data_IF_857183926924
#
_entry.id   IF_857183926924
#
_cell.length_a   1.000
_cell.length_b   1.000
_cell.length_c   1.000
_cell.angle_alpha   90.00
_cell.angle_beta   90.00
_cell.angle_gamma   90.00
#
_symmetry.space_group_name_H-M   'P 1'
#
loop_
_entity.id
_entity.type
_entity.pdbx_description
1 polymer ?
#
# COMPACT_ATOMS: atom_id res chain seq x y z
N UNK A 1 5.73 -9.58 5.99
CA UNK A 1 4.82 -8.33 5.91
C UNK A 1 4.62 -8.17 4.57
N UNK A 2 3.24 -7.83 4.19
CA UNK A 2 2.34 -7.85 3.29
C UNK A 2 1.42 -6.36 3.43
N UNK A 3 1.46 -5.25 2.55
CA UNK A 3 0.85 -3.66 2.77
C UNK A 3 0.04 -3.94 1.23
N UNK A 4 -1.29 -3.50 2.09
CA UNK A 4 -2.77 -3.81 1.39
C UNK A 4 -3.50 -2.34 1.20
N UNK A 5 -4.47 -1.87 0.80
CA UNK A 5 -4.85 -0.78 0.44
C UNK A 5 -5.91 -0.05 1.12
N UNK A 6 -6.50 -0.98 2.10
CA UNK A 6 -7.72 -0.63 2.91
C UNK A 6 -8.83 -1.07 2.19
N UNK A 7 -8.83 -1.79 0.71
CA UNK A 7 -10.23 -1.91 0.16
C UNK A 7 -10.87 -3.39 0.91
N UNK A 8 -12.27 -3.02 1.38
CA UNK A 8 -12.99 -3.56 2.33
C UNK A 8 -13.16 -4.93 1.41
N UNK A 9 -12.98 -5.01 0.13
CA UNK A 9 -13.49 -6.65 -0.77
C UNK A 9 -12.12 -7.42 -0.90
N UNK A 10 -11.19 -6.57 0.03
CA UNK A 10 -9.72 -7.36 0.39
C UNK A 10 -9.23 -7.95 1.69
N UNK A 11 -10.28 -7.10 2.48
CA UNK A 11 -9.77 -7.61 3.98
C UNK A 11 -10.64 -8.24 4.28
N UNK A 12 -10.57 -9.58 4.32
CA UNK A 12 -11.69 -10.59 4.58
C UNK A 12 -11.26 -10.79 6.13
N UNK A 13 -12.14 -12.00 7.20
CA UNK A 13 -11.45 -12.54 8.23
C UNK A 13 -10.12 -13.77 7.25
N UNK A 14 -11.30 -14.47 6.33
CA UNK A 14 -10.29 -15.47 6.09
C UNK A 14 -8.91 -15.21 5.50
N UNK A 15 -8.99 -14.00 4.91
CA UNK A 15 -7.39 -13.54 4.19
C UNK A 15 -6.67 -13.05 5.55
N UNK A 16 -6.99 -12.43 6.45
CA UNK A 16 -6.04 -12.03 7.93
C UNK A 16 -6.29 -13.37 8.37
N UNK A 17 -6.93 -14.60 8.74
CA UNK A 17 -6.67 -15.41 9.61
C UNK A 17 -5.45 -16.39 8.94
N UNK A 18 -5.54 -16.31 7.32
CA UNK A 18 -4.47 -16.76 6.21
C UNK A 18 -3.14 -16.73 6.50
N UNK A 19 -3.17 -15.04 7.14
CA UNK A 19 -2.39 -14.26 7.33
C UNK A 19 -1.41 -14.58 8.72
N UNK A 20 -2.23 -14.73 9.87
CA UNK A 20 -1.68 -15.33 11.16
C UNK A 20 -1.22 -16.58 10.42
N UNK A 21 -2.21 -17.34 10.36
CA UNK A 21 -1.36 -18.99 9.86
C UNK A 21 0.27 -18.86 9.70
N UNK A 22 0.27 -18.30 7.93
CA UNK A 22 1.70 -17.99 7.28
C UNK A 22 2.47 -17.13 8.31
N UNK A 23 2.80 -16.44 9.14
CA UNK A 23 3.65 -15.72 9.72
C UNK A 23 3.85 -14.39 8.88
N UNK A 24 2.51 -13.54 8.24
CA UNK A 24 2.52 -12.95 7.19
C UNK A 24 2.31 -11.71 8.19
N UNK A 25 3.41 -10.59 8.23
CA UNK A 25 2.61 -9.55 9.11
C UNK A 25 1.72 -8.39 8.45
N UNK A 26 0.70 -8.24 8.13
CA UNK A 26 -0.45 -7.88 7.49
C UNK A 26 -0.22 -6.26 7.66
N UNK A 27 0.15 -5.08 7.07
CA UNK A 27 0.33 -3.57 6.57
C UNK A 27 -0.57 -2.86 6.39
N UNK A 28 -2.28 -2.23 6.78
CA UNK A 28 -3.60 -2.23 5.96
C UNK A 28 -2.97 -0.26 5.96
N UNK A 29 -3.24 0.26 4.65
CA UNK A 29 -2.86 1.43 4.32
C UNK A 29 -4.25 2.52 4.66
N UNK A 30 -4.10 3.61 5.41
CA UNK A 30 -5.14 4.55 5.95
C UNK A 30 -6.25 4.74 4.09
N UNK A 31 -7.24 4.86 4.55
CA UNK A 31 -8.04 5.21 3.39
C UNK A 31 -7.60 6.09 2.31
N UNK A 32 -7.70 6.21 1.11
CA UNK A 32 -7.41 7.37 0.14
C UNK A 32 -6.35 7.43 0.01
N UNK A 33 -4.87 7.02 0.97
CA UNK A 33 -3.58 7.02 0.73
C UNK A 33 -2.61 6.29 -0.23
N UNK A 34 -3.52 5.37 -1.16
CA UNK A 34 -2.71 4.74 -2.20
C UNK A 34 -1.86 5.06 -3.11
N UNK A 35 -2.30 6.48 -3.50
CA UNK A 35 -1.60 7.66 -4.82
C UNK A 35 0.01 8.48 -3.80
N UNK A 36 -0.19 7.62 -2.55
CA UNK A 36 1.07 8.24 -1.88
C UNK A 36 1.83 7.06 -0.96
N UNK A 37 1.46 6.54 -0.97
CA UNK A 37 2.02 5.09 0.39
C UNK A 37 1.69 3.92 -0.50
N UNK A 38 1.37 3.78 -1.77
CA UNK A 38 1.43 2.49 -2.26
C UNK A 38 2.37 2.00 -3.51
N UNK A 39 3.61 1.75 -3.31
CA UNK A 39 4.92 1.47 -4.53
C UNK A 39 4.22 1.32 -5.51
N UNK A 40 3.34 0.35 -6.04
CA UNK A 40 2.45 0.07 -7.12
C UNK A 40 2.08 1.04 -7.81
N UNK A 41 1.00 2.21 -6.98
CA UNK A 41 0.67 3.03 -7.67
C UNK A 41 1.60 4.49 -7.94
N UNK A 42 2.34 4.42 -7.04
CA UNK A 42 3.54 6.06 -7.21
C UNK A 42 4.49 5.99 -8.14
N UNK A 43 4.95 4.77 -8.48
CA UNK A 43 5.98 3.78 -9.03
C UNK A 43 5.69 2.84 -10.64
N UNK A 44 5.16 2.29 -10.44
CA UNK A 44 4.92 1.17 -11.19
C UNK A 44 4.43 1.30 -12.05
N UNK A 45 2.44 1.66 -11.68
CA UNK A 45 1.69 1.26 -13.11
C UNK A 45 1.75 2.70 -13.81
N UNK A 46 2.43 3.61 -13.37
CA UNK A 46 2.72 4.58 -14.68
C UNK A 46 3.52 4.11 -15.95
N UNK A 47 4.52 3.63 -15.78
CA UNK A 47 5.17 2.86 -16.43
C UNK A 47 4.69 1.83 -17.35
N UNK A 48 4.01 0.89 -16.65
CA UNK A 48 3.32 -0.14 -17.56
C UNK A 48 1.97 0.13 -18.14
N UNK A 49 1.00 1.31 -17.64
CA UNK A 49 -0.11 1.83 -18.28
C UNK A 49 0.88 2.29 -19.97
N UNK A 50 1.85 3.12 -19.40
CA UNK A 50 2.63 4.10 -20.80
C UNK A 50 2.62 2.56 -21.90
N UNK A 51 3.45 1.47 -21.15
CA UNK A 51 3.55 0.46 -22.34
C UNK A 51 2.37 -0.15 -22.78
N UNK A 52 1.43 -0.11 -22.06
CA UNK A 52 0.19 -0.98 -22.76
C UNK A 52 -0.05 -0.16 -23.52
N UNK A 53 -0.21 1.62 -23.37
CA UNK A 53 -0.73 2.09 -24.33
C UNK A 53 0.43 2.41 -25.74
N UNK A 54 1.39 2.11 -25.73
CA UNK A 54 2.24 1.65 -27.10
C UNK A 54 1.93 0.56 -27.74
N UNK A 55 1.54 -0.83 -26.87
CA UNK A 55 1.30 -2.20 -27.51
C UNK A 55 -0.68 -1.63 -27.97
N UNK A 56 -1.49 -1.37 -27.38
CA UNK A 56 -2.39 -1.18 -28.01
C UNK A 56 -2.52 -0.43 -29.06
N UNK A 57 -1.85 0.47 -29.36
CA UNK A 57 -1.32 1.78 -30.41
C UNK A 57 -1.25 1.02 -31.66
N UNK A 58 0.02 -0.04 -31.16
CA UNK A 58 0.30 -1.00 -32.27
C UNK A 58 -0.66 -1.70 -33.16
N UNK A 59 -1.70 -2.66 -31.96
CA UNK A 59 -2.84 -3.72 -32.25
C UNK A 59 -3.86 -2.85 -33.02
N UNK A 60 -3.67 -1.65 -33.11
CA UNK A 60 -5.30 -0.40 -33.54
C UNK A 60 -4.32 0.01 -34.68
N UNK A 61 -2.94 0.10 -35.14
CA UNK A 61 -2.41 0.28 -36.62
C UNK A 61 -2.47 -0.66 -37.20
N UNK A 62 -2.18 -2.13 -36.70
CA UNK A 62 -2.45 -3.03 -37.02
C UNK A 62 -4.06 -3.63 -38.11
N UNK A 63 -4.69 -2.80 -37.50
CA UNK A 63 -5.92 -2.65 -37.99
C UNK A 63 -7.27 -3.83 -37.05
N UNK A 64 -6.52 -4.07 -35.96
CA UNK A 64 -7.31 -4.66 -34.86
C UNK A 64 -8.06 -3.78 -34.26
N UNK A 65 -9.18 -3.88 -34.20
CA UNK A 65 -10.74 -2.97 -34.01
C UNK A 65 -10.34 -3.72 -32.32
N UNK A 66 -10.44 -5.09 -31.96
CA UNK A 66 -10.90 -5.06 -30.80
C UNK A 66 -9.60 -6.03 -29.76
N UNK A 67 -9.16 -5.38 -28.76
CA UNK A 67 -8.39 -6.82 -28.05
C UNK A 67 -9.00 -7.86 -27.80
N UNK A 68 -8.87 -9.17 -27.89
CA UNK A 68 -9.36 -10.03 -27.22
C UNK A 68 -8.01 -10.61 -26.16
N UNK A 69 -8.75 -11.46 -25.28
CA UNK A 69 -8.78 -11.91 -23.87
C UNK A 69 -7.03 -12.14 -24.02
N UNK A 70 -6.83 -13.25 -25.13
CA UNK A 70 -5.72 -13.94 -25.56
C UNK A 70 -4.45 -12.59 -26.25
N UNK A 71 -4.74 -12.00 -26.80
CA UNK A 71 -3.65 -10.65 -27.07
C UNK A 71 -3.80 -9.78 -25.62
N UNK A 72 -4.38 -9.70 -24.87
CA UNK A 72 -4.17 -8.96 -23.62
C UNK A 72 -3.17 -9.55 -22.87
N UNK A 73 -2.95 -11.06 -22.83
CA UNK A 73 -2.53 -11.72 -22.31
C UNK A 73 -1.10 -11.88 -22.93
N UNK A 74 -0.95 -11.46 -24.00
CA UNK A 74 0.56 -11.38 -25.01
C UNK A 74 1.41 -9.86 -24.70
N UNK A 75 0.04 -8.93 -24.51
CA UNK A 75 0.57 -7.40 -24.52
C UNK A 75 1.05 -7.72 -22.67
N UNK A 76 -0.05 -7.85 -22.17
CA UNK A 76 0.58 -8.00 -20.45
C UNK A 76 2.45 -8.97 -20.12
N UNK A 77 2.29 -9.76 -21.19
CA UNK A 77 3.65 -10.72 -21.02
C UNK A 77 4.46 -9.60 -21.39
N UNK A 78 4.93 -9.05 -22.63
CA UNK A 78 5.50 -8.32 -23.29
C UNK A 78 5.79 -6.93 -22.11
N UNK A 79 4.62 -6.22 -21.55
CA UNK A 79 5.04 -4.66 -20.77
C UNK A 79 5.28 -5.13 -19.32
N UNK A 80 5.56 -6.25 -18.91
CA UNK A 80 5.14 -6.76 -17.49
C UNK A 80 6.69 -6.54 -17.50
N UNK A 81 7.60 -6.87 -18.39
CA UNK A 81 9.17 -7.44 -18.74
C UNK A 81 9.76 -5.80 -18.86
N UNK A 82 9.05 -4.52 -19.29
CA UNK A 82 9.60 -3.41 -19.23
C UNK A 82 8.96 -2.42 -18.16
N UNK A 83 7.84 -2.89 -17.33
CA UNK A 83 6.75 -2.27 -16.64
C UNK A 83 7.59 -2.70 -15.10
N UNK A 84 7.82 -3.86 -14.92
CA UNK A 84 8.29 -4.50 -13.79
C UNK A 84 9.35 -4.48 -13.36
N UNK A 85 10.44 -3.61 -13.59
CA UNK A 85 11.78 -3.58 -13.66
C UNK A 85 12.27 -3.40 -12.49
N UNK A 86 13.52 -3.61 -11.95
CA UNK A 86 14.15 -3.73 -10.36
C UNK A 86 14.14 -2.04 -10.55
N UNK A 87 14.66 -1.11 -11.14
CA UNK A 87 14.45 0.18 -11.06
C UNK A 87 13.27 0.65 -10.67
N UNK A 88 12.00 0.49 -11.35
CA UNK A 88 10.61 0.85 -11.05
C UNK A 88 9.86 0.62 -9.78
N UNK A 89 10.67 -0.52 -9.42
CA UNK A 89 10.14 -1.40 -8.73
C UNK A 89 11.11 -0.31 -7.15
N UNK A 90 12.37 0.21 -7.49
CA UNK A 90 12.87 0.85 -6.23
C UNK A 90 12.43 1.91 -6.16
N UNK A 91 12.33 2.72 -7.47
CA UNK A 91 12.22 4.36 -7.22
C UNK A 91 10.61 4.22 -6.90
N UNK A 92 9.67 2.78 -6.85
CA UNK A 92 8.17 3.10 -6.22
C UNK A 92 8.22 3.03 -4.28
N UNK A 93 9.05 2.65 -4.32
CA UNK A 93 9.37 1.88 -2.76
C UNK A 93 10.24 3.17 -2.54
N UNK A 94 11.00 4.31 -2.82
CA UNK A 94 11.69 5.38 -2.53
C UNK A 94 10.25 6.56 -2.61
N UNK A 95 9.58 6.56 -3.59
CA UNK A 95 8.30 7.49 -3.62
C UNK A 95 7.36 7.74 -2.91
N UNK A 96 7.28 6.18 -2.56
CA UNK A 96 6.29 5.83 -1.03
C UNK A 96 6.83 6.12 0.07
N UNK A 97 8.00 6.61 0.54
CA UNK A 97 9.03 7.00 1.42
C UNK A 97 8.99 5.58 2.74
N UNK A 98 8.82 4.43 2.16
CA UNK A 98 8.98 3.28 2.64
C UNK A 98 10.46 2.54 2.37
N UNK A 99 11.46 2.68 1.66
CA UNK A 99 12.45 2.48 1.50
C UNK A 99 13.23 3.34 0.75
N UNK A 100 14.57 4.33 1.24
CA UNK A 100 14.74 3.86 2.55
C UNK A 100 13.43 4.42 3.13
N UNK A 101 13.14 4.00 4.90
CA UNK A 101 11.72 4.68 5.42
C UNK A 101 12.02 6.40 5.64
N UNK A 102 11.72 7.15 5.36
CA UNK A 102 11.64 8.59 5.38
C UNK A 102 9.98 9.25 5.02
N UNK A 103 9.20 9.15 5.91
CA UNK A 103 8.30 9.72 5.98
C UNK A 103 8.09 11.33 5.59
N UNK A 104 8.89 12.08 6.00
CA UNK A 104 8.78 13.64 5.11
C UNK A 104 8.84 13.94 3.77
N UNK A 105 8.68 12.12 2.84
CA UNK A 105 8.78 12.78 1.65
C UNK A 105 7.11 12.14 1.26
N UNK A 106 6.34 11.50 2.00
CA UNK A 106 4.88 11.52 2.05
C UNK A 106 4.07 12.80 2.63
N UNK A 107 4.85 13.17 3.81
CA UNK A 107 3.77 14.81 4.75
C UNK A 107 4.24 15.65 3.94
N UNK A 108 5.21 15.53 3.04
CA UNK A 108 5.30 16.80 2.50
C UNK A 108 4.39 17.28 0.91
N UNK A 109 3.44 15.80 0.67
CA UNK A 109 2.50 15.93 -0.51
C UNK A 109 1.32 16.27 0.17
N UNK A 110 1.12 15.93 1.55
CA UNK A 110 -0.19 16.15 2.33
C UNK A 110 -1.02 17.64 1.93
N UNK A 111 -2.19 17.89 1.68
CA UNK A 111 -2.73 19.32 1.48
C UNK A 111 -2.64 19.54 3.25
N UNK A 112 -2.00 20.85 3.07
CA UNK A 112 -2.33 21.58 4.42
C UNK A 112 -3.57 21.93 4.38
N UNK A 113 -3.93 22.85 6.19
CA UNK A 113 -5.04 22.78 6.02
C UNK A 113 -5.16 24.21 5.50
N UNK A 114 -6.41 24.87 5.25
CA UNK A 114 -6.33 26.22 4.76
C UNK A 114 -5.93 27.02 5.57
N UNK A 115 -5.09 27.74 5.42
CA UNK A 115 -4.69 28.73 6.11
C UNK A 115 -5.44 30.40 6.56
N UNK A 116 -5.55 30.01 8.14
CA UNK A 116 -6.76 31.33 8.46
C UNK A 116 -6.01 32.39 8.23
N UNK A 117 -7.22 33.83 8.12
CA UNK A 117 -6.67 34.92 7.65
C UNK A 117 -5.63 35.52 8.46
N UNK A 118 -4.27 36.56 7.54
CA UNK A 118 -3.30 36.93 8.59
C UNK A 118 -3.47 37.96 10.07
N UNK A 119 -3.08 36.93 10.97
CA UNK A 119 -2.75 37.08 11.95
C UNK A 119 -1.50 38.14 12.27
N UNK A 120 -1.24 39.08 12.89
CA UNK A 120 -0.18 39.98 13.16
C UNK A 120 0.74 38.91 13.55
N UNK A 121 2.60 39.52 13.11
CA UNK A 121 3.17 38.71 13.19
C UNK A 121 3.57 37.85 14.90
N UNK A 122 3.68 36.97 15.07
CA UNK A 122 4.13 35.76 15.97
C UNK A 122 5.67 35.30 15.23
N UNK A 123 6.66 35.62 16.58
CA UNK A 123 8.41 35.09 15.68
C UNK A 123 8.17 33.88 15.09
N UNK A 124 8.69 33.95 14.03
CA UNK A 124 9.07 32.53 13.52
C UNK A 124 9.46 31.76 14.30
N UNK A 125 8.38 30.59 14.57
CA UNK A 125 8.94 29.41 15.31
C UNK A 125 9.22 28.36 14.15
N UNK A 126 10.97 28.04 14.03
CA UNK A 126 10.72 27.02 12.88
C UNK A 126 10.75 26.06 13.55
N UNK A 127 9.73 25.28 11.88
CA UNK A 127 8.92 24.21 12.03
C UNK A 127 10.37 22.78 11.78
N UNK A 128 10.75 22.95 13.29
CA UNK A 128 11.73 21.48 13.16
C UNK A 128 11.10 21.71 14.39
N UNK A 129 9.96 20.43 14.66
CA UNK A 129 10.08 19.02 14.44
C UNK A 129 9.37 18.58 14.72
N UNK A 130 8.05 17.97 13.09
CA UNK A 130 7.35 17.08 13.61
C UNK A 130 7.56 16.32 14.49
N UNK A 131 6.96 15.32 15.60
CA UNK A 131 7.29 14.74 16.42
C UNK A 131 7.31 13.17 16.02
N UNK A 132 8.28 13.04 15.48
CA UNK A 132 8.41 11.18 14.95
C UNK A 132 8.47 10.40 16.42
N UNK A 133 7.96 10.69 17.53
CA UNK A 133 8.34 9.93 18.23
C UNK A 133 7.05 8.84 18.37
N UNK A 134 5.95 9.38 17.61
CA UNK A 134 4.74 8.60 16.80
C UNK A 134 5.09 7.42 16.47
N UNK A 135 5.84 7.58 15.25
CA UNK A 135 6.89 6.52 14.34
C UNK A 135 7.76 5.59 15.10
N UNK A 136 8.33 5.34 16.30
CA UNK A 136 8.57 4.80 16.78
C UNK A 136 7.64 3.96 18.50
N UNK A 137 6.29 4.04 18.32
CA UNK A 137 5.22 3.53 18.97
C UNK A 137 5.51 2.21 18.95
N UNK A 138 5.07 1.73 17.41
CA UNK A 138 4.78 0.45 17.11
C UNK A 138 6.30 -0.51 17.22
N UNK A 139 6.21 -1.61 18.05
CA UNK A 139 7.52 -2.25 18.12
C UNK A 139 8.53 -2.37 16.82
N UNK A 140 9.59 -2.50 17.52
CA UNK A 140 10.46 -2.39 15.75
C UNK A 140 10.86 -3.76 15.12
N UNK A 141 10.53 -4.38 15.32
CA UNK A 141 9.93 -5.95 15.41
C UNK A 141 9.04 -6.95 15.39
N UNK A 142 8.24 -7.67 14.22
CA UNK A 142 7.13 -7.90 13.81
C UNK A 142 6.77 -9.12 14.76
N UNK A 143 7.56 -9.35 15.54
CA UNK A 143 7.71 -10.33 16.84
C UNK A 143 6.69 -10.24 17.71
N UNK A 144 6.64 -9.01 18.33
CA UNK A 144 5.58 -9.23 19.44
C UNK A 144 4.11 -9.23 18.82
N UNK A 145 3.82 -9.03 17.40
CA UNK A 145 2.18 -8.83 16.81
C UNK A 145 2.71 -10.91 16.55
N UNK A 146 3.49 -11.47 16.20
CA UNK A 146 3.66 -12.74 15.70
C UNK A 146 3.29 -13.25 17.46
N UNK A 147 4.13 -12.95 18.31
CA UNK A 147 3.50 -13.82 19.54
C UNK A 147 2.36 -13.26 20.08
N UNK A 148 1.35 -12.50 19.99
CA UNK A 148 0.03 -12.24 20.31
C UNK A 148 -0.89 -12.99 19.38
N UNK A 149 -0.33 -12.91 17.93
CA UNK A 149 -0.93 -14.01 17.23
C UNK A 149 -0.79 -15.37 17.48
N UNK A 150 0.05 -15.57 17.75
CA UNK A 150 0.28 -17.57 18.95
C UNK A 150 -0.53 -17.75 19.68
N UNK A 151 -0.03 -16.73 20.88
CA UNK A 151 -1.25 -17.26 21.81
C UNK A 151 -2.69 -16.56 21.74
N UNK A 152 -3.18 -16.00 20.67
CA UNK A 152 -4.73 -16.25 20.60
C UNK A 152 -4.73 -17.37 19.52
N UNK A 153 -4.40 -17.66 18.94
CA UNK A 153 -4.41 -19.22 17.90
C UNK A 153 -4.41 -20.23 19.19
N UNK A 154 -3.65 -20.32 19.84
CA UNK A 154 -3.16 -21.35 20.55
C UNK A 154 -4.69 -21.58 21.79
N UNK A 155 -5.10 -19.98 22.37
CA UNK A 155 -6.57 -19.90 23.10
C UNK A 155 -7.75 -20.70 22.05
N UNK A 156 -7.55 -20.00 21.07
CA UNK A 156 -8.64 -20.61 20.12
C UNK A 156 -8.76 -21.72 19.96
N UNK A 157 -7.48 -22.61 19.75
CA UNK A 157 -7.41 -24.62 20.10
C UNK A 157 -8.25 -24.74 20.88
N UNK A 158 -7.12 -24.08 22.55
CA UNK A 158 -7.89 -24.65 23.25
C UNK A 158 -9.12 -24.45 23.78
N UNK A 159 -10.29 -23.75 23.60
CA UNK A 159 -11.56 -23.44 23.39
C UNK A 159 -12.50 -24.49 22.61
N UNK A 160 -13.28 -24.80 22.64
CA UNK A 160 -14.28 -25.22 22.12
C UNK A 160 -15.49 -24.39 21.86
N UNK A 161 -15.81 -24.32 20.74
CA UNK A 161 -16.11 -22.95 20.15
C UNK A 161 -17.09 -21.94 20.57
N UNK A 162 -16.58 -20.51 20.83
CA UNK A 162 -17.75 -19.61 21.71
C UNK A 162 -18.89 -19.31 20.84
N UNK A 163 -19.89 -19.18 21.73
CA UNK A 163 -21.05 -19.09 21.53
C UNK A 163 -21.04 -17.91 20.53
N UNK A 164 -22.00 -18.07 19.71
CA UNK A 164 -22.67 -17.03 18.54
C UNK A 164 -23.11 -15.68 19.80
N UNK A 165 -22.47 -14.34 18.73
CA UNK A 165 -22.89 -13.49 19.87
C UNK A 165 -24.49 -13.45 19.51
N UNK A 166 -25.41 -12.87 20.92
CA UNK A 166 -26.89 -12.99 20.30
C UNK A 166 -26.95 -11.57 19.56
N UNK A 167 -27.76 -11.54 18.21
CA UNK A 167 -28.37 -10.59 17.34
C UNK A 167 -28.95 -9.35 18.72
N UNK A 168 -28.59 -8.24 18.45
CA UNK A 168 -29.59 -7.18 18.28
C UNK A 168 -29.11 -5.67 16.99
#
# INVERSE_FOLDING_TARGET
MLIMDGHSSHITGDMIALCIENDIDLLILPPHCSHLLQPLDVGVYGPLKRFHAQEVDRYTRAGIKRIQRSHWVEIFRCIREKGLIPQNIRSGWRAAGLIPFLPERVLANLPLPPTEPPRTPQNSTNITTLDLSIFRSSPPDGTELRHANLVFNSSMATCDSPASPPRE
#
